data_IF_904716741777
#
_entry.id   IF_904716741777
#
_cell.length_a   1.000
_cell.length_b   1.000
_cell.length_c   1.000
_cell.angle_alpha   90.00
_cell.angle_beta   90.00
_cell.angle_gamma   90.00
#
_symmetry.space_group_name_H-M   'P 1'
#
loop_
_entity.id
_entity.type
_entity.pdbx_description
1 polymer ?
#
# COMPACT_ATOMS: atom_id res chain seq x y z
N UNK A 1 -1.97 -26.65 -26.93
CA UNK A 1 -0.83 -27.24 -27.42
C UNK A 1 -0.37 -26.30 -29.04
N UNK A 2 -1.75 -25.15 -29.17
CA UNK A 2 -1.06 -24.51 -30.61
C UNK A 2 -0.48 -23.41 -30.32
N UNK A 3 -0.07 -22.54 -29.18
CA UNK A 3 0.90 -21.46 -29.58
C UNK A 3 2.03 -21.39 -29.47
N UNK A 4 2.45 -22.80 -30.18
CA UNK A 4 4.08 -22.85 -30.41
C UNK A 4 4.27 -22.75 -32.37
N UNK A 5 2.61 -23.42 -32.54
CA UNK A 5 3.01 -23.64 -34.15
C UNK A 5 2.98 -21.97 -35.12
N UNK A 6 2.27 -21.07 -33.96
CA UNK A 6 2.28 -19.70 -35.00
C UNK A 6 3.34 -19.15 -35.27
N UNK A 7 4.84 -19.30 -34.47
CA UNK A 7 5.89 -18.83 -35.42
C UNK A 7 6.29 -19.20 -36.33
N UNK A 8 6.58 -20.87 -36.17
CA UNK A 8 7.10 -21.41 -37.19
C UNK A 8 5.99 -21.64 -38.26
N UNK A 9 4.38 -21.08 -38.72
CA UNK A 9 3.75 -20.43 -39.60
C UNK A 9 4.28 -19.46 -40.27
N UNK A 10 4.67 -18.85 -39.85
CA UNK A 10 5.14 -17.37 -40.08
C UNK A 10 6.58 -17.06 -40.34
N UNK A 11 7.30 -18.11 -40.13
CA UNK A 11 8.88 -18.03 -40.55
C UNK A 11 8.52 -18.78 -42.11
N UNK A 12 8.01 -20.27 -41.94
CA UNK A 12 7.49 -20.99 -43.13
C UNK A 12 7.53 -19.96 -44.66
N UNK A 13 6.23 -19.16 -43.83
CA UNK A 13 5.82 -18.13 -45.20
C UNK A 13 6.61 -17.38 -45.60
N UNK A 14 7.06 -16.49 -44.39
CA UNK A 14 8.36 -15.40 -45.08
C UNK A 14 9.85 -16.24 -45.98
N UNK A 15 10.20 -17.54 -45.28
CA UNK A 15 10.61 -17.96 -46.55
C UNK A 15 10.53 -18.60 -47.72
N UNK A 16 9.14 -18.92 -48.35
CA UNK A 16 8.65 -18.81 -49.11
C UNK A 16 8.31 -17.79 -50.13
N UNK A 17 8.23 -16.51 -49.39
CA UNK A 17 8.04 -15.41 -50.23
C UNK A 17 9.26 -14.20 -50.69
N UNK A 18 10.38 -15.22 -49.88
CA UNK A 18 11.67 -14.76 -50.45
C UNK A 18 12.18 -15.58 -51.68
N UNK A 19 11.90 -16.69 -52.14
CA UNK A 19 12.17 -17.63 -53.12
C UNK A 19 11.32 -16.97 -54.49
N UNK A 20 9.99 -16.60 -54.11
CA UNK A 20 9.46 -16.74 -55.63
C UNK A 20 8.65 -15.09 -55.43
N UNK A 21 8.77 -14.22 -54.70
CA UNK A 21 8.43 -12.92 -54.70
C UNK A 21 9.65 -11.65 -54.77
N UNK A 22 9.15 -10.44 -55.29
CA UNK A 22 10.14 -9.54 -55.60
C UNK A 22 10.71 -9.04 -54.17
N UNK A 23 12.19 -8.45 -53.67
CA UNK A 23 12.82 -7.81 -52.75
C UNK A 23 11.67 -7.17 -52.03
N UNK A 24 10.78 -5.95 -52.53
CA UNK A 24 9.66 -5.03 -51.98
C UNK A 24 8.84 -6.11 -50.92
N UNK A 25 8.03 -7.09 -51.67
CA UNK A 25 7.34 -8.17 -50.58
C UNK A 25 7.54 -8.35 -49.60
N UNK A 26 8.96 -9.08 -49.51
CA UNK A 26 9.51 -9.41 -48.19
C UNK A 26 9.42 -8.78 -47.00
N UNK A 27 9.50 -7.07 -47.49
CA UNK A 27 9.94 -5.91 -47.00
C UNK A 27 8.25 -5.56 -46.32
N UNK A 28 7.26 -5.57 -47.17
CA UNK A 28 5.74 -5.43 -46.47
C UNK A 28 5.37 -6.73 -45.52
N UNK A 29 5.75 -7.65 -46.04
CA UNK A 29 5.35 -9.27 -44.97
C UNK A 29 6.44 -8.77 -43.16
N UNK A 30 7.08 -7.88 -43.37
CA UNK A 30 7.88 -7.86 -42.73
C UNK A 30 7.45 -7.41 -41.48
N UNK A 31 7.37 -5.93 -42.35
CA UNK A 31 6.41 -4.40 -41.74
C UNK A 31 5.22 -5.09 -40.81
N UNK A 32 4.02 -6.30 -41.55
CA UNK A 32 3.21 -6.30 -41.32
C UNK A 32 3.13 -7.38 -40.11
N UNK A 33 4.12 -8.39 -39.78
CA UNK A 33 4.67 -8.93 -38.96
C UNK A 33 4.87 -8.42 -37.37
N UNK A 34 5.67 -7.41 -37.49
CA UNK A 34 6.49 -6.43 -36.42
C UNK A 34 5.10 -5.45 -36.19
N UNK A 35 4.46 -5.03 -37.01
CA UNK A 35 3.42 -3.97 -36.89
C UNK A 35 2.02 -4.82 -36.15
N UNK A 36 1.57 -6.38 -36.26
CA UNK A 36 0.72 -7.16 -35.58
C UNK A 36 1.26 -7.71 -33.87
N UNK A 37 2.82 -8.02 -34.11
CA UNK A 37 3.72 -8.30 -32.41
C UNK A 37 3.12 -6.75 -31.76
N UNK A 38 3.68 -5.92 -32.68
CA UNK A 38 3.67 -4.11 -31.52
C UNK A 38 1.93 -4.25 -30.95
N UNK A 39 0.94 -4.65 -31.68
CA UNK A 39 -0.07 -4.43 -31.50
C UNK A 39 -0.92 -5.74 -30.52
N UNK A 40 -0.02 -6.86 -30.40
CA UNK A 40 -0.32 -8.07 -30.05
C UNK A 40 0.02 -7.38 -28.52
N UNK A 41 1.84 -7.32 -28.30
CA UNK A 41 2.29 -6.54 -27.14
C UNK A 41 1.99 -5.63 -26.44
N UNK A 42 1.36 -4.65 -27.69
CA UNK A 42 0.48 -3.57 -26.40
C UNK A 42 -1.02 -3.81 -25.98
N UNK A 43 -1.69 -4.25 -26.52
CA UNK A 43 -2.88 -5.31 -26.05
C UNK A 43 -2.95 -6.13 -24.82
N UNK A 44 -1.81 -6.63 -24.85
CA UNK A 44 -1.16 -7.42 -23.12
C UNK A 44 -1.08 -7.04 -22.19
N UNK A 45 -0.37 -5.38 -22.26
CA UNK A 45 -0.17 -4.47 -21.39
C UNK A 45 -1.60 -3.92 -20.80
N UNK A 46 -2.52 -4.34 -20.98
CA UNK A 46 -4.29 -3.76 -19.93
C UNK A 46 -4.24 -4.85 -19.71
N UNK A 47 -3.77 -4.92 -18.20
CA UNK A 47 -3.93 -5.66 -17.26
C UNK A 47 -4.62 -5.08 -16.39
N UNK A 48 -6.02 -4.49 -16.57
CA UNK A 48 -6.57 -3.48 -15.14
C UNK A 48 -6.27 -4.71 -14.08
N UNK A 49 -6.15 -4.00 -13.01
CA UNK A 49 -5.87 -4.91 -12.01
C UNK A 49 -6.68 -5.16 -11.09
N UNK A 50 -7.16 -6.66 -11.75
CA UNK A 50 -7.78 -7.86 -10.42
C UNK A 50 -6.76 -7.87 -9.55
N UNK A 51 -7.07 -7.12 -8.17
CA UNK A 51 -7.16 -7.09 -7.22
C UNK A 51 -7.05 -8.58 -6.71
N UNK A 52 -6.30 -9.61 -6.92
CA UNK A 52 -5.48 -11.10 -6.42
C UNK A 52 -5.73 -10.95 -4.86
N UNK A 53 -6.73 -11.20 -4.07
CA UNK A 53 -7.37 -11.39 -3.22
C UNK A 53 -6.40 -12.11 -2.53
N UNK A 54 -5.23 -11.32 -2.07
CA UNK A 54 -4.70 -12.12 -0.56
C UNK A 54 -5.16 -13.20 0.25
N UNK A 55 -5.56 -14.11 -0.01
CA UNK A 55 -6.12 -15.27 1.08
C UNK A 55 -4.99 -14.49 2.44
N UNK A 56 -6.35 -14.66 3.45
CA UNK A 56 -6.13 -14.57 4.70
C UNK A 56 -5.12 -15.74 5.36
N UNK A 57 -3.73 -15.47 6.37
CA UNK A 57 -3.08 -16.26 6.40
C UNK A 57 -3.88 -17.28 7.23
N UNK A 58 -3.81 -19.06 7.31
CA UNK A 58 -4.10 -19.36 7.99
C UNK A 58 -4.15 -19.24 9.88
N UNK A 59 -4.81 -19.40 10.57
CA UNK A 59 -5.12 -19.50 11.73
C UNK A 59 -4.01 -20.73 12.10
N UNK A 60 -2.58 -20.25 12.93
CA UNK A 60 -2.19 -21.32 13.75
C UNK A 60 -2.43 -22.05 15.21
N UNK A 61 -2.94 -22.82 15.83
CA UNK A 61 -3.09 -23.31 16.94
C UNK A 61 -2.45 -21.91 18.26
N UNK A 62 -1.20 -22.03 17.25
CA UNK A 62 -0.89 -20.84 18.52
C UNK A 62 -1.40 -19.75 18.73
N UNK A 63 -1.41 -19.09 17.44
CA UNK A 63 -2.23 -17.70 17.54
C UNK A 63 -3.60 -17.77 17.98
N UNK A 64 -4.37 -18.94 17.99
CA UNK A 64 -5.65 -18.82 18.11
C UNK A 64 -5.94 -18.87 19.59
N UNK A 65 -4.89 -19.96 20.62
CA UNK A 65 -4.26 -19.93 21.75
C UNK A 65 -3.54 -18.72 22.33
N UNK A 66 -3.16 -17.56 21.98
CA UNK A 66 -2.98 -16.09 21.93
C UNK A 66 -4.36 -15.81 21.93
N UNK A 67 -4.58 -15.51 21.22
CA UNK A 67 -6.29 -14.47 20.83
C UNK A 67 -6.92 -14.72 22.21
N UNK A 68 -7.37 -16.55 22.45
CA UNK A 68 -8.31 -16.60 23.45
C UNK A 68 -7.53 -16.52 24.52
N UNK A 69 -6.29 -16.80 25.03
CA UNK A 69 -5.66 -15.95 26.57
C UNK A 69 -6.18 -14.64 26.52
N UNK A 70 -5.80 -13.78 25.76
CA UNK A 70 -6.77 -12.53 25.93
C UNK A 70 -8.03 -12.20 25.67
N UNK A 71 -8.60 -13.00 26.10
CA UNK A 71 -9.88 -13.18 26.49
C UNK A 71 -11.13 -12.78 25.01
N UNK A 72 -10.99 -12.88 23.72
CA UNK A 72 -11.27 -13.07 22.91
C UNK A 72 -12.49 -14.02 22.71
N UNK A 73 -13.25 -13.74 22.51
CA UNK A 73 -14.59 -14.89 21.71
C UNK A 73 -14.10 -15.02 20.20
N UNK A 74 -14.42 -16.23 19.59
CA UNK A 74 -14.37 -16.95 18.24
C UNK A 74 -14.21 -15.84 17.19
N UNK A 75 -15.98 -15.05 17.76
CA UNK A 75 -16.13 -14.42 16.42
C UNK A 75 -15.13 -12.72 16.55
N UNK A 76 -15.13 -12.44 17.37
CA UNK A 76 -13.85 -11.47 17.72
C UNK A 76 -12.85 -11.54 17.09
N UNK A 77 -12.22 -12.86 17.34
CA UNK A 77 -11.04 -13.15 16.76
C UNK A 77 -11.08 -13.20 14.88
N UNK A 78 -12.28 -13.51 14.59
CA UNK A 78 -12.03 -13.59 13.12
C UNK A 78 -12.63 -12.21 12.27
N UNK A 79 -13.51 -11.42 13.25
CA UNK A 79 -13.19 -9.68 12.97
C UNK A 79 -12.06 -9.11 13.08
N UNK A 80 -11.43 -9.52 13.89
CA UNK A 80 -9.86 -9.08 14.18
C UNK A 80 -8.96 -9.40 12.69
N UNK A 81 -8.47 -10.89 12.80
CA UNK A 81 -7.77 -11.17 11.53
C UNK A 81 -8.40 -10.35 10.65
N UNK A 82 -9.62 -10.37 10.20
CA UNK A 82 -10.25 -9.85 8.71
C UNK A 82 -9.61 -8.54 8.35
N UNK A 83 -10.28 -7.71 9.57
CA UNK A 83 -9.80 -6.21 9.64
C UNK A 83 -8.39 -6.06 9.28
N UNK A 84 -7.31 -6.90 10.20
CA UNK A 84 -5.73 -6.74 10.04
C UNK A 84 -5.66 -7.23 9.09
N UNK A 85 -6.31 -7.94 8.46
CA UNK A 85 -5.87 -8.49 6.99
C UNK A 85 -6.12 -7.60 5.98
N UNK A 86 -7.05 -7.00 6.01
CA UNK A 86 -7.20 -5.89 4.76
C UNK A 86 -6.53 -4.66 5.36
N UNK A 87 -6.08 -4.15 6.45
CA UNK A 87 -5.34 -3.20 6.89
C UNK A 87 -3.69 -3.26 6.76
N UNK A 88 -3.59 -4.57 6.95
CA UNK A 88 -2.42 -4.38 6.39
C UNK A 88 -2.21 -4.66 4.46
N UNK A 89 -2.98 -4.96 3.83
CA UNK A 89 -3.13 -4.84 2.58
C UNK A 89 -3.12 -3.40 2.22
N UNK A 90 -3.64 -2.52 2.96
CA UNK A 90 -4.16 -1.31 2.64
C UNK A 90 -2.82 0.02 3.24
N UNK A 91 -2.33 -0.64 4.07
CA UNK A 91 -0.78 -0.21 4.83
C UNK A 91 0.53 -0.32 3.30
N UNK A 92 0.15 -1.27 2.84
CA UNK A 92 1.03 -1.86 1.56
C UNK A 92 0.70 -0.88 0.46
N UNK A 93 -0.58 -0.81 0.45
CA UNK A 93 -0.82 -0.29 -0.32
C UNK A 93 -0.38 1.52 -0.48
N UNK A 94 -0.90 1.50 0.36
CA UNK A 94 -0.22 3.00 0.63
C UNK A 94 1.15 3.50 0.72
N UNK A 95 2.30 2.50 1.01
CA UNK A 95 3.66 2.72 0.98
C UNK A 95 3.94 2.51 -0.58
N UNK A 96 2.84 1.66 -1.29
CA UNK A 96 3.59 1.88 -2.70
C UNK A 96 3.06 2.94 -3.74
N UNK A 97 2.34 3.89 -3.16
CA UNK A 97 1.13 4.80 -3.62
C UNK A 97 2.53 5.92 -3.23
N UNK A 98 2.89 5.93 -2.15
CA UNK A 98 4.10 7.03 -1.93
C UNK A 98 5.21 7.02 -2.91
N UNK A 99 5.44 5.80 -2.95
CA UNK A 99 6.61 5.42 -3.54
C UNK A 99 6.93 6.31 -4.99
N UNK A 100 5.31 6.15 -6.07
CA UNK A 100 5.34 6.70 -7.36
C UNK A 100 4.82 8.57 -7.29
N UNK A 101 5.44 9.01 -6.37
CA UNK A 101 5.15 10.57 -6.35
C UNK A 101 6.06 11.40 -5.61
N UNK A 102 6.54 12.25 -6.06
CA UNK A 102 7.75 12.97 -5.03
C UNK A 102 7.00 13.65 -4.07
N UNK A 103 5.83 14.23 -4.41
CA UNK A 103 4.28 14.90 -4.14
C UNK A 103 3.98 14.24 -2.65
N UNK A 104 3.69 12.94 -2.94
CA UNK A 104 3.31 12.13 -1.96
C UNK A 104 4.10 11.63 -0.75
N UNK A 105 5.67 11.61 -1.48
CA UNK A 105 7.00 11.46 -0.66
C UNK A 105 6.99 12.80 0.35
N UNK A 106 6.78 13.56 -0.33
CA UNK A 106 7.16 15.55 0.42
C UNK A 106 6.00 15.11 1.51
N UNK A 107 4.81 15.00 1.46
CA UNK A 107 4.09 14.61 2.46
C UNK A 107 4.07 13.73 3.48
N UNK A 108 4.50 12.07 3.18
CA UNK A 108 4.54 11.19 3.93
C UNK A 108 5.70 11.81 4.69
N UNK A 109 6.61 12.33 4.61
CA UNK A 109 8.20 13.04 4.81
C UNK A 109 8.14 14.12 5.82
N UNK A 110 6.99 15.14 6.05
CA UNK A 110 6.17 15.49 6.91
C UNK A 110 5.26 15.57 7.92
N UNK A 111 4.54 14.20 7.68
CA UNK A 111 3.99 13.68 8.71
C UNK A 111 4.39 12.53 9.18
N UNK A 112 5.35 11.81 8.86
CA UNK A 112 5.86 10.28 9.10
C UNK A 112 4.50 9.36 9.04
N UNK A 113 3.22 9.56 7.70
CA UNK A 113 2.52 8.92 7.45
C UNK A 113 2.32 7.39 7.56
N UNK A 114 3.30 7.00 6.89
CA UNK A 114 3.68 5.66 6.37
C UNK A 114 4.48 5.00 7.59
N UNK A 115 5.08 6.00 8.57
CA UNK A 115 5.78 4.96 10.26
C UNK A 115 4.67 4.79 10.99
N UNK A 116 3.57 5.85 10.85
CA UNK A 116 2.67 6.19 12.31
C UNK A 116 1.31 4.83 11.80
N UNK A 117 1.06 4.50 10.19
CA UNK A 117 0.52 3.52 10.14
C UNK A 117 0.69 2.33 9.90
N UNK A 118 2.05 2.03 9.69
CA UNK A 118 2.38 1.05 10.62
C UNK A 118 2.94 0.64 11.94
N UNK A 119 2.97 1.99 12.86
CA UNK A 119 2.90 1.40 14.43
C UNK A 119 1.83 1.10 14.89
N UNK A 120 0.47 2.14 14.27
CA UNK A 120 -0.29 1.85 15.09
C UNK A 120 -0.73 -0.02 14.33
N UNK A 121 -0.71 -0.33 13.46
CA UNK A 121 -0.47 -1.65 13.17
C UNK A 121 -0.16 -2.42 14.22
N UNK A 122 0.96 -3.04 14.29
CA UNK A 122 1.89 -3.19 15.04
C UNK A 122 1.22 -3.05 16.66
N UNK A 123 1.06 -2.13 17.00
CA UNK A 123 -0.12 -2.15 18.21
C UNK A 123 -1.12 -2.46 18.19
N UNK A 124 -1.49 -2.86 17.66
CA UNK A 124 -3.14 -3.21 17.51
C UNK A 124 -2.25 -4.98 17.08
N UNK A 125 -1.61 -5.55 17.01
CA UNK A 125 -1.23 -6.92 16.58
C UNK A 125 -1.02 -7.36 17.89
N UNK A 126 0.07 -6.45 18.62
CA UNK A 126 0.51 -7.07 20.14
C UNK A 126 -0.68 -6.56 20.82
N UNK A 127 -2.07 -5.43 21.02
CA UNK A 127 -3.02 -5.47 22.06
C UNK A 127 -4.40 -5.68 20.96
N UNK A 128 -5.07 -6.93 20.62
CA UNK A 128 -5.65 -7.48 19.54
C UNK A 128 -7.39 -6.79 20.07
N UNK A 129 -7.58 -6.56 21.90
CA UNK A 129 -8.61 -6.53 22.10
C UNK A 129 -9.34 -4.91 22.12
N UNK A 130 -8.07 -4.09 21.99
CA UNK A 130 -8.04 -2.62 21.58
C UNK A 130 -8.10 -2.46 19.90
N UNK A 131 -9.10 -3.26 19.26
CA UNK A 131 -9.53 -2.73 18.01
C UNK A 131 -10.45 -2.30 18.00
N UNK A 132 -11.59 -1.88 18.47
CA UNK A 132 -12.28 -0.92 18.41
C UNK A 132 -11.71 0.29 18.90
N UNK A 133 -10.71 0.83 19.78
CA UNK A 133 -10.17 2.04 20.11
C UNK A 133 -9.58 2.59 18.28
N UNK A 134 -9.24 1.95 17.95
CA UNK A 134 -8.68 2.21 16.26
C UNK A 134 -9.89 2.36 15.24
N UNK A 135 -10.68 2.26 15.61
CA UNK A 135 -12.20 1.81 14.52
C UNK A 135 -11.90 3.28 13.60
N UNK A 136 -12.12 4.25 13.80
CA UNK A 136 -11.48 5.58 12.86
C UNK A 136 -10.81 5.12 11.91
N UNK A 137 -9.24 4.92 12.42
CA UNK A 137 -7.96 4.22 11.75
C UNK A 137 -8.67 3.07 10.47
N UNK A 138 -8.82 1.99 11.27
CA UNK A 138 -9.51 1.08 10.64
C UNK A 138 -10.15 0.96 9.45
N UNK A 139 -11.29 1.75 9.13
CA UNK A 139 -12.81 2.06 8.52
C UNK A 139 -12.47 2.96 7.77
N UNK A 140 -12.08 4.04 8.72
CA UNK A 140 -12.17 5.68 7.93
C UNK A 140 -10.64 6.36 7.17
N UNK A 141 -9.81 6.38 7.93
CA UNK A 141 -8.87 7.03 7.54
C UNK A 141 -7.62 6.32 6.77
N UNK A 142 -7.41 4.80 7.67
CA UNK A 142 -6.79 4.37 6.38
C UNK A 142 -6.95 3.95 5.06
N UNK A 143 -8.76 3.83 5.15
CA UNK A 143 -9.17 3.30 3.94
C UNK A 143 -9.30 4.17 2.90
N UNK A 144 -9.68 5.48 3.29
CA UNK A 144 -9.73 7.07 2.52
C UNK A 144 -8.47 7.65 1.72
N UNK A 145 -7.06 7.41 2.74
CA UNK A 145 -5.77 7.88 2.00
C UNK A 145 -5.69 6.84 1.17
N UNK A 146 -5.72 5.64 1.25
CA UNK A 146 -5.22 4.83 -0.03
C UNK A 146 -6.22 4.98 -1.00
N UNK A 147 -7.25 5.21 -1.26
CA UNK A 147 -8.28 5.13 -2.22
C UNK A 147 -7.39 6.97 -2.88
N UNK A 148 -7.62 7.64 -1.79
CA UNK A 148 -7.17 9.17 -2.84
C UNK A 148 -5.61 8.81 -3.54
N UNK A 149 -4.73 8.21 -2.51
CA UNK A 149 -3.08 8.05 -3.28
C UNK A 149 -3.42 7.40 -4.76
N UNK A 150 -4.48 6.04 -4.75
CA UNK A 150 -4.56 5.61 -5.64
C UNK A 150 -4.95 6.08 -6.92
N UNK A 151 -6.37 7.22 -6.70
CA UNK A 151 -6.99 7.92 -7.85
C UNK A 151 -5.71 9.18 -8.01
N UNK A 152 -5.03 9.70 -7.25
CA UNK A 152 -3.61 10.43 -7.53
C UNK A 152 -2.74 10.02 -8.44
N UNK A 153 -2.38 8.83 -7.80
CA UNK A 153 -1.05 8.06 -8.35
C UNK A 153 -1.71 8.18 -10.21
N UNK A 154 -2.55 7.18 -10.22
CA UNK A 154 -3.39 6.66 -11.78
C UNK A 154 -3.52 8.49 -12.68
N UNK A 155 -4.06 9.04 -11.92
CA UNK A 155 -3.92 10.81 -12.76
C UNK A 155 -2.99 11.46 -13.22
N UNK A 156 -2.08 11.11 -12.30
CA UNK A 156 -0.59 12.09 -11.79
C UNK A 156 -0.13 11.33 -13.28
N UNK A 157 0.08 9.73 -13.15
CA UNK A 157 0.49 8.93 -14.82
C UNK A 157 -0.05 9.18 -15.74
N UNK A 158 -1.04 10.07 -16.27
CA UNK A 158 -1.71 10.40 -17.26
C UNK A 158 -0.87 11.19 -18.66
N UNK A 159 -0.44 10.72 -19.65
CA UNK A 159 0.83 11.48 -20.66
C UNK A 159 0.04 13.04 -20.70
N UNK A 160 -1.15 13.37 -21.05
CA UNK A 160 -2.28 14.04 -21.62
C UNK A 160 -2.91 15.10 -20.29
N UNK A 161 -2.50 16.32 -19.71
CA UNK A 161 -3.47 16.66 -18.37
C UNK A 161 -3.39 18.05 -18.78
N UNK A 162 -4.96 18.39 -18.72
CA UNK A 162 -5.36 19.49 -19.40
C UNK A 162 -4.97 20.52 -17.71
N UNK A 163 -5.05 21.61 -17.37
CA UNK A 163 -4.70 22.81 -16.76
C UNK A 163 -5.52 22.46 -15.37
N UNK A 164 -6.58 22.00 -15.30
CA UNK A 164 -7.89 21.83 -14.84
C UNK A 164 -7.56 20.29 -13.71
N UNK A 165 -7.05 19.48 -14.76
CA UNK A 165 -6.18 18.04 -14.12
C UNK A 165 -4.96 18.40 -13.13
N UNK A 166 -4.64 19.07 -13.43
CA UNK A 166 -3.33 19.95 -12.53
C UNK A 166 -4.09 20.79 -11.29
N UNK A 167 -5.09 21.37 -11.20
CA UNK A 167 -5.78 21.88 -10.35
C UNK A 167 -6.28 20.79 -9.05
N UNK A 168 -6.82 19.78 -10.19
CA UNK A 168 -7.69 18.37 -9.05
C UNK A 168 -6.68 17.91 -8.59
N UNK A 169 -5.13 17.63 -8.88
CA UNK A 169 -3.68 16.96 -8.04
C UNK A 169 -3.51 17.87 -6.99
N UNK A 170 -3.46 19.06 -7.36
CA UNK A 170 -3.40 19.85 -6.36
C UNK A 170 -4.35 20.13 -5.37
N UNK A 171 -5.72 19.79 -5.58
CA UNK A 171 -6.55 19.89 -4.54
C UNK A 171 -6.34 18.22 -3.58
N UNK A 172 -6.08 17.16 -4.23
CA UNK A 172 -6.17 15.89 -3.95
C UNK A 172 -4.98 15.77 -2.99
N UNK A 173 -3.70 16.18 -3.12
CA UNK A 173 -2.66 16.52 -2.65
C UNK A 173 -3.11 16.96 -1.08
N UNK A 174 -3.70 18.23 -0.91
CA UNK A 174 -3.84 19.24 0.40
C UNK A 174 -5.05 17.59 0.95
N UNK A 175 -5.90 17.17 0.69
CA UNK A 175 -6.32 16.26 0.88
C UNK A 175 -5.88 15.40 1.32
N UNK A 176 -5.17 14.69 0.73
CA UNK A 176 -4.17 13.60 1.26
C UNK A 176 -2.61 14.25 2.54
N UNK A 177 -2.69 15.35 2.33
CA UNK A 177 -2.24 15.94 3.32
C UNK A 177 -2.80 16.10 4.99
N UNK A 178 -4.11 16.59 4.89
CA UNK A 178 -4.87 16.29 6.09
C UNK A 178 -5.53 15.33 6.31
N UNK A 179 -5.57 14.31 5.73
CA UNK A 179 -5.57 12.74 5.74
C UNK A 179 -4.35 12.65 6.40
N UNK A 180 -3.06 12.55 6.26
CA UNK A 180 -1.80 11.77 6.70
C UNK A 180 -1.70 12.66 7.97
N UNK A 181 -2.24 13.78 8.53
CA UNK A 181 -1.73 14.33 9.73
C UNK A 181 -3.38 13.78 10.64
N UNK A 182 -4.10 13.05 10.14
CA UNK A 182 -5.59 11.92 10.74
C UNK A 182 -4.83 10.93 11.41
N UNK A 183 -3.85 10.26 10.46
CA UNK A 183 -3.39 8.87 10.43
C UNK A 183 -2.21 8.94 11.76
N UNK A 184 -1.52 10.17 11.75
CA UNK A 184 -0.62 10.27 12.84
C UNK A 184 -1.11 10.99 14.09
N UNK A 185 -2.54 11.44 14.10
CA UNK A 185 -3.10 11.74 15.19
C UNK A 185 -3.80 10.22 15.75
N UNK A 186 -4.44 9.35 14.95
CA UNK A 186 -5.13 8.50 15.42
C UNK A 186 -3.55 7.34 16.09
N UNK A 187 -2.87 7.19 15.55
CA UNK A 187 -1.39 6.56 16.08
C UNK A 187 -1.27 7.15 17.63
N UNK A 188 -1.12 8.44 17.67
CA UNK A 188 -0.78 9.59 19.27
C UNK A 188 -1.58 9.06 19.69
N UNK A 189 -3.51 9.07 19.79
CA UNK A 189 -4.29 9.06 20.13
C UNK A 189 -4.47 7.34 21.09
N UNK A 190 -4.32 6.33 20.11
CA UNK A 190 -3.82 4.71 20.45
C UNK A 190 -2.57 4.82 21.49
N UNK A 191 -1.80 5.71 21.68
CA UNK A 191 -0.50 5.43 22.58
C UNK A 191 -0.60 6.02 23.56
N UNK A 192 -1.46 7.23 23.56
CA UNK A 192 -1.64 8.40 24.37
C UNK A 192 -1.47 7.55 26.04
N UNK A 193 -2.11 6.88 26.77
CA UNK A 193 -2.13 6.25 27.89
C UNK A 193 -0.64 5.83 27.80
N UNK A 194 0.06 4.93 27.14
CA UNK A 194 1.40 4.73 27.27
C UNK A 194 2.14 5.87 27.87
N UNK A 195 1.91 6.85 27.08
CA UNK A 195 2.49 8.04 27.65
C UNK A 195 2.36 8.68 28.46
N UNK A 196 1.02 9.02 29.30
CA UNK A 196 0.43 9.07 30.36
C UNK A 196 0.99 8.27 31.84
N UNK A 197 1.39 7.00 31.78
CA UNK A 197 1.99 6.16 32.42
C UNK A 197 3.16 6.57 33.01
N UNK A 198 4.03 6.93 31.76
CA UNK A 198 5.01 7.45 31.41
C UNK A 198 5.82 8.53 31.77
N UNK A 199 5.28 10.12 31.89
CA UNK A 199 5.11 11.16 32.72
C UNK A 199 4.69 11.10 34.22
N UNK A 200 4.10 10.02 34.52
CA UNK A 200 3.61 9.96 35.72
C UNK A 200 5.17 9.41 36.41
N UNK A 201 5.54 8.33 35.71
CA UNK A 201 7.27 7.59 36.07
C UNK A 201 8.17 8.78 36.26
N UNK A 202 8.38 9.16 34.97
CA UNK A 202 9.23 10.47 34.91
C UNK A 202 9.32 11.34 36.42
N UNK A 203 7.79 11.86 36.48
CA UNK A 203 7.67 12.91 37.30
C UNK A 203 8.25 12.32 38.79
N UNK A 204 8.08 10.57 39.21
CA UNK A 204 8.35 10.55 40.14
C UNK A 204 10.03 10.10 40.37
N UNK A 205 10.89 9.44 39.02
CA UNK A 205 11.91 9.91 38.90
C UNK A 205 12.73 10.71 39.32
N UNK A 206 11.54 12.23 38.74
CA UNK A 206 12.93 13.69 38.73
C UNK A 206 12.47 14.31 40.57
N UNK A 207 11.16 13.64 41.17
CA UNK A 207 11.25 13.90 42.37
C UNK A 207 11.83 12.83 42.98
N UNK A 208 12.28 11.61 42.86
CA UNK A 208 13.66 10.89 43.65
C UNK A 208 14.62 11.49 43.73
N UNK A 209 15.17 11.95 42.33
CA UNK A 209 16.11 12.68 42.40
C UNK A 209 16.32 14.05 42.95
N UNK A 210 15.74 14.60 42.87
CA UNK A 210 15.49 15.97 43.83
C UNK A 210 15.55 15.68 45.29
N UNK A 211 15.32 14.62 46.01
CA UNK A 211 15.24 14.22 47.34
C UNK A 211 16.59 13.37 47.67
N UNK A 212 17.49 13.15 46.51
CA UNK A 212 18.80 12.05 47.10
C UNK A 212 20.00 12.69 46.57
N UNK A 213 20.68 13.65 47.73
CA UNK A 213 21.68 14.54 47.22
C UNK A 213 22.74 13.95 46.85
N UNK A 214 23.55 12.63 47.29
CA UNK A 214 24.58 11.76 46.80
C UNK A 214 24.46 11.43 45.61
N UNK A 215 23.61 11.72 44.43
CA UNK A 215 23.60 11.79 43.01
C UNK A 215 24.16 12.41 42.36
N UNK A 216 24.51 13.97 42.80
CA UNK A 216 24.85 14.83 42.27
C UNK A 216 26.52 14.86 42.37
N UNK A 217 26.89 13.89 42.91
CA UNK A 217 28.45 13.98 43.16
C UNK A 217 29.17 12.81 42.88
N UNK A 218 29.08 12.23 41.68
CA UNK A 218 30.04 11.32 40.82
C UNK A 218 30.07 11.16 39.55
#
# INVERSE_FOLDING_TARGET
MQRKLFPIIIAAIGILCFFEGDFGDFIVFLMLAVGGWLIYSGFKGRKTGSRKKEEIPFLTKEKEAYYKKNGMSESEIELFRETMNLSKQQVLRLQQNIQKSAKLKAIDLRHDTLKAAKALFKELVKEPTRLPEASQFLYTHLPNIVDLTDHYVEINSHEVKSKEVYGKLEESAQIIDQMADLIVKDYQQFVSEDLEDMDVEISIAKKNLDHDPDLSTK
#
